data_IF_326553328826
#
_entry.id   IF_326553328826
#
_cell.length_a   1.000
_cell.length_b   1.000
_cell.length_c   1.000
_cell.angle_alpha   90.00
_cell.angle_beta   90.00
_cell.angle_gamma   90.00
#
_symmetry.space_group_name_H-M   'P 1'
#
loop_
_entity.id
_entity.type
_entity.pdbx_description
1 polymer ?
#
# COMPACT_ATOMS: atom_id res chain seq x y z
N UNK A 1 -15.52 8.47 -6.42
CA UNK A 1 -15.07 7.62 -5.26
C UNK A 1 -13.83 7.74 -4.75
N UNK A 2 -13.75 8.31 -3.91
CA UNK A 2 -12.23 9.24 -3.36
C UNK A 2 -12.15 9.13 -2.26
N UNK A 3 -13.28 8.29 -1.42
CA UNK A 3 -13.64 8.31 0.53
C UNK A 3 -12.80 6.78 0.40
N UNK A 4 -12.77 5.82 -0.29
CA UNK A 4 -13.13 4.32 0.34
C UNK A 4 -11.34 3.81 0.18
N UNK A 5 -10.38 4.20 -0.39
CA UNK A 5 -8.58 4.15 -0.54
C UNK A 5 -8.29 3.88 1.45
N UNK A 6 -8.75 4.69 1.93
CA UNK A 6 -7.90 4.68 3.06
C UNK A 6 -8.73 4.08 4.14
N UNK A 7 -9.74 3.45 4.02
CA UNK A 7 -10.29 2.17 4.55
C UNK A 7 -9.90 1.12 4.59
N UNK A 8 -9.32 0.55 3.20
CA UNK A 8 -9.30 -0.56 2.33
C UNK A 8 -7.59 -0.76 3.05
N UNK A 9 -6.66 0.35 3.03
CA UNK A 9 -5.15 0.44 3.08
C UNK A 9 -5.28 0.02 4.72
N UNK A 10 -6.26 0.57 5.66
CA UNK A 10 -6.11 0.52 7.29
C UNK A 10 -6.48 -0.89 7.17
N UNK A 11 -7.41 -1.31 6.60
CA UNK A 11 -7.75 -2.77 6.97
C UNK A 11 -6.74 -3.88 6.68
N UNK A 12 -6.12 -3.97 6.07
CA UNK A 12 -5.04 -4.67 5.15
C UNK A 12 -3.97 -4.11 5.93
N UNK A 13 -3.35 -3.23 6.78
CA UNK A 13 -2.34 -2.70 7.54
C UNK A 13 -2.78 -3.67 8.83
N UNK A 14 -3.62 -3.21 9.26
CA UNK A 14 -4.26 -4.18 10.59
C UNK A 14 -4.37 -5.89 10.21
N UNK A 15 -4.80 -6.13 9.65
CA UNK A 15 -4.77 -7.33 9.36
C UNK A 15 -2.92 -7.71 8.97
N UNK A 16 -2.37 -7.30 8.91
CA UNK A 16 -0.91 -7.58 8.76
C UNK A 16 -0.32 -7.31 9.71
N UNK A 17 -0.84 -6.81 10.41
CA UNK A 17 -0.10 -6.19 11.99
C UNK A 17 -0.35 -7.36 12.60
N UNK A 18 -1.80 -7.97 12.72
CA UNK A 18 -2.45 -8.95 13.41
C UNK A 18 -1.90 -10.32 13.23
N UNK A 19 -1.44 -10.25 11.77
CA UNK A 19 -1.46 -11.59 11.27
C UNK A 19 0.50 -12.22 11.72
N UNK A 20 1.05 -10.96 11.84
CA UNK A 20 2.74 -11.06 12.15
C UNK A 20 2.60 -11.09 13.60
N UNK A 21 2.11 -10.16 13.86
CA UNK A 21 1.99 -10.67 15.62
C UNK A 21 1.68 -11.94 16.25
N UNK A 22 0.53 -12.54 15.29
CA UNK A 22 -0.59 -14.15 15.79
C UNK A 22 0.92 -14.57 15.70
N UNK A 23 1.15 -14.98 14.42
CA UNK A 23 2.17 -15.84 13.49
C UNK A 23 3.92 -15.76 14.74
N UNK A 24 4.05 -14.58 15.26
CA UNK A 24 5.32 -14.65 16.54
C UNK A 24 5.35 -15.08 17.39
N UNK A 25 3.75 -15.39 17.75
CA UNK A 25 3.79 -15.86 19.54
C UNK A 25 3.07 -17.83 19.20
N UNK A 26 2.72 -17.74 17.97
CA UNK A 26 2.53 -19.25 17.54
C UNK A 26 3.70 -19.44 17.54
N UNK A 27 5.00 -19.30 16.82
CA UNK A 27 6.53 -19.51 16.71
C UNK A 27 7.28 -19.56 17.74
N UNK A 28 7.26 -18.88 18.69
CA UNK A 28 7.94 -18.57 19.85
C UNK A 28 6.90 -19.61 20.65
N UNK A 29 6.31 -19.31 21.31
CA UNK A 29 5.34 -20.06 22.51
C UNK A 29 4.35 -20.93 22.30
N UNK A 30 4.06 -21.32 21.14
CA UNK A 30 2.99 -21.96 20.48
C UNK A 30 1.02 -22.02 21.23
N UNK A 31 1.18 -20.66 21.68
CA UNK A 31 -0.39 -20.04 22.36
C UNK A 31 -0.77 -19.07 21.61
N UNK A 32 -1.80 -18.66 21.50
CA UNK A 32 -2.45 -17.24 21.11
C UNK A 32 -3.60 -17.30 21.84
N UNK A 33 -3.97 -15.32 21.72
CA UNK A 33 -4.93 -15.44 22.18
C UNK A 33 -6.40 -15.61 21.89
N UNK A 34 -8.05 -15.90 22.48
CA UNK A 34 -8.79 -16.05 22.02
C UNK A 34 -9.22 -15.06 20.67
N UNK A 35 -9.72 -15.74 19.69
CA UNK A 35 -10.21 -14.77 18.56
C UNK A 35 -10.86 -13.99 18.61
N UNK A 36 -11.88 -13.89 19.65
CA UNK A 36 -12.19 -12.68 20.25
C UNK A 36 -11.84 -11.30 20.48
N UNK A 37 -10.45 -11.98 21.15
CA UNK A 37 -9.49 -10.82 21.81
C UNK A 37 -8.59 -10.06 20.69
N UNK A 38 -8.10 -10.98 19.61
CA UNK A 38 -7.52 -9.94 18.25
C UNK A 38 -8.35 -9.95 17.74
N UNK A 39 -9.81 -9.96 17.40
CA UNK A 39 -11.20 -8.87 16.86
C UNK A 39 -10.72 -7.98 17.61
N UNK A 40 -11.38 -7.61 18.72
CA UNK A 40 -11.51 -6.62 19.94
C UNK A 40 -10.33 -5.39 19.40
N UNK A 41 -8.96 -6.17 19.40
CA UNK A 41 -7.42 -5.85 19.04
C UNK A 41 -7.52 -5.15 18.07
N UNK A 42 -7.87 -5.63 16.68
CA UNK A 42 -8.27 -5.33 15.40
C UNK A 42 -9.17 -4.27 14.84
N UNK A 43 -10.40 -4.04 16.09
CA UNK A 43 -10.95 -3.15 15.73
C UNK A 43 -10.64 -1.47 16.45
N UNK A 44 -9.90 -2.16 17.73
CA UNK A 44 -8.97 -0.70 18.46
C UNK A 44 -8.07 -0.52 17.70
N UNK A 45 -7.23 -1.09 16.96
CA UNK A 45 -6.20 -0.56 15.69
C UNK A 45 -6.84 0.04 14.73
N UNK A 46 -8.05 -0.07 14.07
CA UNK A 46 -8.46 0.34 13.24
C UNK A 46 -8.79 1.88 13.01
N UNK A 47 -8.64 2.48 14.39
CA UNK A 47 -8.89 3.95 14.26
C UNK A 47 -7.56 4.53 14.76
N UNK A 48 -6.21 3.98 15.06
CA UNK A 48 -4.84 4.84 14.72
C UNK A 48 -4.41 4.29 13.84
N UNK A 49 -4.99 3.40 13.06
CA UNK A 49 -4.09 3.53 11.29
C UNK A 49 -5.05 4.03 10.18
N UNK A 50 -6.61 4.51 10.34
CA UNK A 50 -7.22 5.27 9.49
C UNK A 50 -6.72 6.70 9.88
N UNK A 51 -6.26 7.00 10.82
CA UNK A 51 -5.66 8.34 11.03
C UNK A 51 -4.26 8.45 10.48
N UNK A 52 -3.38 6.96 10.86
CA UNK A 52 -1.61 7.40 10.06
C UNK A 52 -1.70 7.01 8.57
N UNK A 53 -2.97 6.45 7.89
CA UNK A 53 -2.58 5.97 6.65
C UNK A 53 -3.13 7.40 5.60
N UNK A 54 -3.81 8.36 6.52
CA UNK A 54 -4.28 9.78 5.88
C UNK A 54 -2.90 10.70 5.38
N UNK A 55 -1.75 10.25 6.36
CA UNK A 55 -0.36 11.20 6.25
C UNK A 55 0.78 9.96 5.08
N UNK A 56 1.77 10.80 5.12
CA UNK A 56 2.88 10.02 4.41
C UNK A 56 3.57 10.31 5.53
N UNK A 57 4.50 9.19 5.79
CA UNK A 57 4.81 8.53 7.39
C UNK A 57 6.43 8.45 6.72
N UNK A 58 7.02 9.17 7.05
CA UNK A 58 8.68 8.75 7.03
C UNK A 58 9.25 7.49 7.63
N UNK A 59 10.26 7.10 7.12
CA UNK A 59 10.50 5.78 7.77
C UNK A 59 10.89 5.80 8.82
N UNK A 60 11.50 6.47 9.81
CA UNK A 60 11.68 7.12 11.27
C UNK A 60 10.41 7.20 11.76
N UNK A 61 8.96 7.65 11.47
CA UNK A 61 7.56 7.97 11.80
C UNK A 61 7.16 6.44 11.95
N UNK A 62 7.39 5.62 10.90
CA UNK A 62 6.44 4.54 10.67
C UNK A 62 7.35 3.26 11.72
N UNK A 63 8.78 3.53 11.57
CA UNK A 63 9.50 2.58 12.78
C UNK A 63 8.49 2.56 14.29
N UNK A 64 8.91 4.02 14.34
CA UNK A 64 8.20 4.14 15.98
C UNK A 64 6.64 3.93 16.18
N UNK A 65 6.04 4.11 15.20
CA UNK A 65 4.40 3.69 15.34
C UNK A 65 4.48 2.31 15.36
N UNK A 66 5.00 1.49 14.33
CA UNK A 66 4.70 0.12 14.20
C UNK A 66 5.42 -0.38 15.11
N UNK A 67 7.01 0.18 16.22
CA UNK A 67 7.76 -0.43 17.13
C UNK A 67 6.44 -0.81 18.66
N UNK A 68 6.20 0.83 18.61
CA UNK A 68 5.17 0.88 19.40
C UNK A 68 3.74 0.23 19.54
N UNK A 69 3.45 -0.24 18.22
CA UNK A 69 2.08 -1.29 17.99
C UNK A 69 2.55 -2.37 18.42
N UNK A 70 3.61 -3.14 18.29
CA UNK A 70 4.30 -4.17 18.04
C UNK A 70 4.44 -4.85 19.59
N UNK A 71 5.00 -3.43 20.03
CA UNK A 71 5.53 -3.81 21.92
C UNK A 71 3.83 -4.14 22.18
N UNK A 72 3.18 -2.70 22.15
CA UNK A 72 1.47 -3.06 23.52
C UNK A 72 0.56 -4.16 22.56
N UNK A 73 1.17 -4.82 21.14
CA UNK A 73 0.31 -6.09 20.77
C UNK A 73 0.85 -7.55 21.42
N UNK A 74 2.65 -7.19 21.96
CA UNK A 74 3.26 -8.24 22.46
C UNK A 74 2.97 -8.21 23.65
N UNK A 75 3.33 -7.34 24.79
CA UNK A 75 2.16 -7.22 25.90
C UNK A 75 0.89 -7.69 25.91
N UNK A 76 0.15 -7.16 25.59
CA UNK A 76 -1.24 -7.50 25.36
C UNK A 76 -1.84 -9.45 25.19
N UNK A 77 -0.87 -9.90 23.83
CA UNK A 77 -0.89 -10.77 23.88
C UNK A 77 -0.59 -11.88 24.96
N UNK A 78 0.94 -11.56 25.41
CA UNK A 78 1.19 -12.30 26.62
C UNK A 78 0.48 -12.13 27.60
N UNK A 79 -0.22 -10.81 28.19
CA UNK A 79 -1.50 -10.90 29.21
C UNK A 79 -2.43 -11.80 29.05
N UNK A 80 -3.10 -12.24 27.32
CA UNK A 80 -4.36 -12.96 27.15
C UNK A 80 -4.13 -14.47 26.69
N UNK A 81 -2.91 -14.61 26.39
CA UNK A 81 -2.43 -15.99 26.05
C UNK A 81 -1.99 -17.12 26.91
N UNK A 82 -2.32 -17.09 28.44
CA UNK A 82 -1.93 -17.60 29.22
C UNK A 82 -2.46 -18.38 29.15
N UNK A 83 -1.86 -19.73 29.03
CA UNK A 83 -2.14 -21.38 28.59
C UNK A 83 -3.28 -21.92 30.57
N UNK A 84 -4.05 -22.63 30.29
CA UNK A 84 -5.12 -22.36 31.34
C UNK A 84 -5.15 -24.12 31.22
N UNK A 85 -4.82 -24.78 32.55
CA UNK A 85 -4.74 -25.89 33.34
C UNK A 85 -5.84 -26.60 33.67
N UNK A 86 -6.55 -27.15 33.01
CA UNK A 86 -7.77 -27.39 33.47
C UNK A 86 -7.57 -28.91 34.05
N UNK A 87 -7.81 -29.18 35.19
CA UNK A 87 -8.02 -30.47 36.44
C UNK A 87 -9.29 -31.04 36.67
N UNK A 88 -9.72 -31.93 36.04
CA UNK A 88 -11.16 -32.95 36.26
C UNK A 88 -10.31 -33.10 37.58
N UNK A 89 -11.60 -32.48 38.68
CA UNK A 89 -11.61 -33.45 39.85
C UNK A 89 -12.94 -34.50 39.94
N UNK A 90 -11.99 -35.81 40.49
CA UNK A 90 -12.94 -37.11 40.23
C UNK A 90 -13.46 -37.29 41.31
N UNK A 91 -14.71 -36.94 41.45
CA UNK A 91 -15.35 -37.15 42.55
C UNK A 91 -16.03 -38.54 42.76
N UNK A 92 -15.49 -39.11 44.11
CA UNK A 92 -15.79 -40.34 44.59
C UNK A 92 -16.75 -41.46 44.25
N UNK A 93 -16.93 -42.19 43.99
CA UNK A 93 -17.47 -43.44 43.35
C UNK A 93 -19.06 -43.73 44.39
N UNK A 94 -20.00 -42.99 44.15
CA UNK A 94 -20.88 -42.96 44.92
C UNK A 94 -22.53 -41.57 45.52
N UNK A 95 -21.81 -40.44 45.03
CA UNK A 95 -22.52 -39.24 44.91
C UNK A 95 -22.77 -38.90 43.31
N UNK A 96 -23.90 -37.97 42.75
CA UNK A 96 -24.37 -37.32 42.35
C UNK A 96 -23.46 -36.01 42.43
N UNK A 97 -22.19 -35.99 41.98
CA UNK A 97 -21.34 -34.73 42.33
C UNK A 97 -21.36 -34.12 40.69
N UNK A 98 -21.39 -32.85 40.54
CA UNK A 98 -21.04 -31.77 39.32
C UNK A 98 -19.84 -31.96 39.08
N UNK A 99 -19.60 -32.78 37.93
CA UNK A 99 -18.15 -32.61 37.35
C UNK A 99 -17.60 -30.80 37.71
N UNK A 100 -16.88 -30.42 38.26
CA UNK A 100 -16.27 -28.82 38.17
C UNK A 100 -14.86 -29.20 37.66
N UNK A 101 -14.93 -28.60 36.24
CA UNK A 101 -13.12 -28.44 35.57
C UNK A 101 -12.98 -27.18 36.17
N UNK A 102 -12.29 -27.28 37.46
CA UNK A 102 -11.02 -26.61 38.11
C UNK A 102 -9.73 -26.05 37.28
N UNK A 103 -9.86 -24.88 36.56
CA UNK A 103 -8.93 -24.19 35.27
C UNK A 103 -7.92 -23.95 36.10
N UNK A 104 -6.83 -23.44 36.32
CA UNK A 104 -5.62 -22.28 36.81
C UNK A 104 -4.53 -22.03 35.98
N UNK A 105 -3.94 -20.83 35.98
CA UNK A 105 -3.27 -20.62 35.25
C UNK A 105 -1.89 -21.68 35.35
N UNK A 106 -0.96 -22.15 33.88
CA UNK A 106 -0.12 -22.96 34.00
C UNK A 106 1.23 -22.34 34.85
N UNK A 107 2.13 -22.35 35.42
CA UNK A 107 3.36 -22.45 35.99
C UNK A 107 4.06 -21.53 34.89
N UNK A 108 4.67 -20.80 34.69
CA UNK A 108 5.66 -20.60 33.40
C UNK A 108 7.10 -21.66 33.73
N UNK A 109 7.62 -22.74 32.97
CA UNK A 109 9.15 -23.06 33.27
C UNK A 109 9.79 -21.63 33.05
N UNK A 110 10.74 -21.75 33.51
CA UNK A 110 12.08 -20.47 33.80
C UNK A 110 12.72 -20.75 32.36
N UNK A 111 13.00 -22.25 32.54
CA UNK A 111 14.09 -22.86 31.41
C UNK A 111 13.65 -22.48 29.93
N UNK A 112 12.54 -22.75 29.51
CA UNK A 112 11.81 -22.99 28.25
C UNK A 112 11.35 -20.96 27.86
N UNK A 113 11.47 -20.58 29.19
CA UNK A 113 10.60 -19.07 28.61
C UNK A 113 11.90 -17.96 28.40
N UNK A 114 12.95 -18.25 28.78
CA UNK A 114 14.59 -17.56 28.47
C UNK A 114 14.90 -17.61 26.79
N UNK A 115 14.58 -18.78 25.98
CA UNK A 115 14.91 -19.25 25.26
C UNK A 115 14.16 -18.67 23.99
N UNK A 116 12.69 -18.94 24.49
CA UNK A 116 11.76 -18.41 23.60
C UNK A 116 11.40 -16.91 23.30
N UNK A 117 11.42 -16.17 24.80
CA UNK A 117 11.58 -14.49 25.11
C UNK A 117 12.19 -14.40 24.03
N UNK A 118 14.01 -14.74 23.80
CA UNK A 118 14.70 -14.04 22.30
C UNK A 118 14.06 -13.89 21.63
N UNK A 119 13.89 -15.11 20.89
CA UNK A 119 13.28 -15.56 19.33
C UNK A 119 11.92 -14.77 19.32
N UNK A 120 10.78 -14.68 20.51
CA UNK A 120 9.54 -13.76 20.06
C UNK A 120 10.18 -12.56 20.22
N UNK A 121 10.86 -11.95 20.73
CA UNK A 121 11.51 -10.47 20.52
C UNK A 121 12.18 -10.49 19.29
N UNK A 122 12.93 -11.23 18.74
CA UNK A 122 13.25 -11.11 17.33
C UNK A 122 12.30 -11.06 16.35
N UNK A 123 11.49 -12.18 16.32
CA UNK A 123 10.69 -11.87 15.49
C UNK A 123 9.55 -10.96 15.51
N UNK A 124 9.31 -10.15 16.61
CA UNK A 124 8.78 -8.80 16.90
C UNK A 124 9.41 -7.68 16.23
N UNK A 125 10.35 -7.88 16.57
CA UNK A 125 11.76 -6.66 16.21
C UNK A 125 11.59 -6.86 14.39
N UNK A 126 11.89 -8.20 13.92
CA UNK A 126 11.73 -8.11 11.97
C UNK A 126 10.44 -7.90 11.64
N UNK A 127 9.48 -8.16 12.40
CA UNK A 127 8.10 -7.71 11.88
C UNK A 127 7.58 -6.14 12.27
N UNK A 128 8.43 -5.24 12.69
CA UNK A 128 8.33 -4.46 12.85
C UNK A 128 9.31 -3.09 11.33
N UNK A 129 10.20 -3.92 11.22
CA UNK A 129 11.08 -3.49 10.56
C UNK A 129 10.44 -3.88 9.03
N UNK A 130 9.68 -4.93 8.76
CA UNK A 130 8.76 -4.89 7.48
C UNK A 130 7.19 -4.97 7.35
N UNK A 131 6.79 -3.70 8.19
CA UNK A 131 6.00 -3.11 8.59
C UNK A 131 5.99 -2.05 8.80
N UNK A 132 7.51 -1.13 8.90
CA UNK A 132 7.83 -0.02 8.82
C UNK A 132 8.27 0.43 7.56
N UNK A 133 8.93 -0.35 6.77
CA UNK A 133 9.46 -0.31 5.10
C UNK A 133 8.02 -1.02 4.27
N UNK A 134 7.10 -1.87 4.86
CA UNK A 134 5.67 -1.63 3.90
C UNK A 134 5.42 -0.14 4.17
N UNK A 135 4.70 0.40 4.89
CA UNK A 135 4.10 1.41 5.48
C UNK A 135 5.10 2.82 4.46
N UNK A 136 6.05 3.06 4.45
CA UNK A 136 6.83 4.06 4.21
C UNK A 136 7.28 4.49 2.21
N UNK A 137 6.61 2.93 2.00
CA UNK A 137 6.70 2.20 0.49
C UNK A 137 5.40 2.30 0.15
N UNK A 138 4.69 2.62 0.42
CA UNK A 138 3.05 1.61 0.05
C UNK A 138 2.30 2.63 -1.18
N UNK A 139 3.02 4.29 -0.80
CA UNK A 139 2.77 5.65 -1.77
C UNK A 139 3.11 4.93 -3.04
N UNK A 140 4.27 5.15 -2.97
CA UNK A 140 5.27 4.47 -3.98
C UNK A 140 4.92 3.41 -4.84
N UNK A 141 4.46 2.52 -4.23
CA UNK A 141 4.04 1.16 -4.61
C UNK A 141 2.30 1.37 -5.31
N UNK A 142 1.77 2.04 -4.87
CA UNK A 142 0.41 2.04 -5.00
C UNK A 142 0.72 3.42 -6.83
N UNK A 143 1.56 4.32 -5.99
CA UNK A 143 1.33 4.84 -7.97
C UNK A 143 2.17 3.99 -8.95
N UNK A 144 2.76 3.21 -8.53
CA UNK A 144 3.52 2.13 -9.89
C UNK A 144 2.69 1.20 -10.27
N UNK A 145 1.44 0.93 -9.17
CA UNK A 145 0.56 -0.01 -9.70
C UNK A 145 -0.49 0.11 -10.27
N UNK A 146 -0.80 1.92 -9.84
CA UNK A 146 -2.10 2.76 -10.66
C UNK A 146 -0.97 2.92 -12.23
N UNK A 147 -0.06 3.56 -12.47
CA UNK A 147 0.44 3.50 -13.65
C UNK A 147 0.28 2.18 -14.73
N UNK A 148 0.65 1.09 -13.97
CA UNK A 148 0.76 -0.23 -14.29
C UNK A 148 -0.45 -0.42 -15.32
N UNK A 149 -2.02 -0.66 -14.03
CA UNK A 149 -3.16 -0.80 -14.36
C UNK A 149 -3.57 0.33 -15.05
N UNK A 150 -3.17 1.61 -15.48
CA UNK A 150 -4.15 2.68 -16.39
C UNK A 150 -4.26 2.10 -17.42
N UNK A 151 -3.23 1.51 -18.60
CA UNK A 151 -3.25 1.17 -19.81
C UNK A 151 -4.65 -0.13 -19.85
N UNK A 152 -4.91 -0.63 -18.63
CA UNK A 152 -5.81 -1.92 -18.98
C UNK A 152 -7.48 -0.78 -18.62
N UNK A 153 -7.46 0.15 -18.13
CA UNK A 153 -8.43 1.20 -18.20
C UNK A 153 -8.76 1.99 -18.91
N UNK A 154 -7.82 2.73 -19.67
CA UNK A 154 -7.67 3.95 -20.94
C UNK A 154 -7.95 2.98 -22.14
N UNK A 155 -9.02 2.98 -22.18
CA UNK A 155 -9.30 2.71 -23.99
C UNK A 155 -8.44 3.47 -24.62
N UNK A 156 -7.87 3.60 -25.68
CA UNK A 156 -6.94 3.62 -27.05
C UNK A 156 -7.84 4.76 -27.22
N UNK A 157 -7.79 6.07 -27.08
CA UNK A 157 -7.78 7.30 -27.58
C UNK A 157 -7.98 7.40 -28.96
N UNK A 158 -8.67 7.31 -29.56
CA UNK A 158 -8.64 7.56 -31.11
C UNK A 158 -7.69 9.13 -31.09
N UNK A 159 -5.98 8.84 -32.05
CA UNK A 159 -5.36 9.82 -31.49
C UNK A 159 -6.16 11.20 -32.21
N UNK A 160 -6.21 12.32 -31.91
CA UNK A 160 -7.02 13.62 -32.79
C UNK A 160 -5.92 13.92 -33.72
N UNK A 161 -6.30 13.44 -35.03
CA UNK A 161 -5.29 13.66 -36.02
C UNK A 161 -4.84 14.40 -35.90
N UNK A 162 -3.66 15.11 -36.08
CA UNK A 162 -2.90 16.29 -35.97
C UNK A 162 -3.12 17.00 -37.71
N UNK A 163 -3.48 18.14 -37.13
CA UNK A 163 -4.31 18.92 -38.42
C UNK A 163 -2.22 18.72 -39.12
N UNK A 164 -2.51 19.04 -40.32
CA UNK A 164 -1.30 18.59 -41.30
C UNK A 164 -0.36 20.26 -40.97
N UNK A 165 1.04 19.29 -39.92
CA UNK A 165 1.87 20.65 -40.26
C UNK A 165 2.14 21.76 -40.91
N UNK A 166 1.88 23.01 -41.01
CA UNK A 166 2.14 23.50 -42.00
C UNK A 166 3.53 24.27 -42.58
N UNK A 167 3.78 23.47 -43.25
CA UNK A 167 5.53 23.35 -43.57
C UNK A 167 5.97 24.84 -43.93
N UNK A 168 6.67 25.47 -43.14
CA UNK A 168 7.14 26.64 -43.37
C UNK A 168 7.05 27.05 -44.59
N UNK A 169 6.06 28.27 -45.25
CA UNK A 169 6.41 28.61 -46.30
C UNK A 169 7.67 29.27 -46.47
N UNK A 170 8.31 28.04 -47.10
CA UNK A 170 10.15 29.26 -47.18
C UNK A 170 10.38 29.80 -47.77
N UNK A 171 10.93 31.35 -47.32
CA UNK A 171 10.98 32.20 -47.66
C UNK A 171 11.36 32.52 -49.05
N UNK A 172 9.94 32.90 -49.66
CA UNK A 172 10.46 32.89 -51.40
C UNK A 172 11.03 34.41 -51.37
N UNK A 173 12.62 34.53 -52.20
CA UNK A 173 13.28 35.76 -52.01
C UNK A 173 12.31 36.66 -53.19
N UNK A 174 12.21 38.26 -52.12
CA UNK A 174 11.67 39.14 -52.41
C UNK A 174 12.04 39.61 -54.19
N UNK A 175 11.07 39.49 -54.97
CA UNK A 175 11.44 40.15 -56.73
C UNK A 175 12.19 40.95 -56.82
N UNK A 176 13.35 40.27 -57.01
CA UNK A 176 14.09 41.65 -57.41
C UNK A 176 13.76 42.58 -58.69
N UNK A 177 13.88 44.07 -58.36
CA UNK A 177 13.73 45.07 -59.43
C UNK A 177 14.58 44.45 -61.01
N UNK A 178 14.30 44.14 -62.09
CA UNK A 178 14.92 43.84 -63.28
C UNK A 178 15.86 44.92 -63.36
N UNK A 179 17.38 44.75 -63.60
CA UNK A 179 18.16 45.80 -64.13
C UNK A 179 17.95 45.91 -65.55
N UNK A 180 17.85 47.59 -65.54
CA UNK A 180 18.07 47.88 -66.42
C UNK A 180 18.36 47.56 -68.06
N UNK A 181 19.73 46.71 -68.19
CA UNK A 181 20.25 45.84 -69.01
C UNK A 181 19.31 45.00 -69.39
N UNK A 182 18.59 44.12 -68.42
CA UNK A 182 17.55 43.08 -69.11
C UNK A 182 16.31 43.80 -69.32
N UNK A 183 15.41 44.84 -69.20
CA UNK A 183 15.04 45.42 -69.64
C UNK A 183 14.72 45.32 -71.30
N UNK A 184 15.92 45.31 -71.96
CA UNK A 184 15.84 45.37 -73.69
C UNK A 184 16.09 43.83 -73.96
N UNK A 185 15.87 42.50 -73.26
CA UNK A 185 15.70 41.36 -73.99
C UNK A 185 13.97 41.19 -74.30
N UNK A 186 13.50 40.84 -75.48
CA UNK A 186 12.56 40.08 -75.78
C UNK A 186 12.37 39.00 -74.79
N UNK A 187 10.91 39.41 -73.70
CA UNK A 187 10.36 38.25 -73.03
C UNK A 187 10.13 37.11 -74.17
N UNK A 188 10.24 35.91 -74.10
CA UNK A 188 9.58 34.83 -74.89
C UNK A 188 8.61 34.23 -74.25
N UNK A 189 7.85 34.95 -73.34
CA UNK A 189 7.05 34.15 -72.36
C UNK A 189 6.04 35.78 -72.76
N UNK A 190 4.65 35.28 -72.92
CA UNK A 190 3.40 36.24 -73.08
C UNK A 190 2.90 36.51 -71.89
N UNK A 191 2.47 37.62 -71.52
CA UNK A 191 1.75 37.97 -70.35
C UNK A 191 1.28 37.01 -69.70
N UNK A 192 0.80 36.36 -68.13
CA UNK A 192 0.49 35.54 -68.06
C UNK A 192 -1.47 36.06 -67.69
N UNK A 193 -2.02 35.46 -68.82
CA UNK A 193 -3.80 35.50 -68.28
C UNK A 193 -3.93 35.30 -67.14
N UNK A 194 -4.67 36.13 -66.80
CA UNK A 194 -5.46 36.83 -65.60
C UNK A 194 -6.79 35.63 -65.48
N UNK A 195 -6.67 35.11 -64.43
CA UNK A 195 -7.68 34.13 -64.33
C UNK A 195 -8.76 34.81 -63.44
N UNK A 196 -9.69 35.53 -63.67
CA UNK A 196 -10.71 36.49 -63.00
C UNK A 196 -11.41 34.82 -62.42
N UNK A 197 -11.60 34.94 -61.23
CA UNK A 197 -12.39 33.70 -60.07
C UNK A 197 -13.54 35.04 -60.46
N UNK A 198 -14.72 34.27 -60.30
CA UNK A 198 -16.33 34.79 -60.51
C UNK A 198 -16.56 34.58 -58.67
N UNK A 199 -17.52 35.81 -58.51
CA UNK A 199 -17.79 36.27 -56.99
C UNK A 199 -19.19 35.41 -57.05
#
# INVERSE_FOLDING_TARGET
MAGGLPYVRSLLLVSLILSVSAASHVFADGHLPHLGVILLLGALLLVPLTLLTRRALSLRSALTAMGAGQLLLHTLFGMTAAPAVCQSSSAMPGHHAAFELACSPAAPDPMGAASGGLTMLALHALATVVLALTVSRSDEALALLGAWLRPLFVLPALAPQSPPRRRPLQDVPAPVAPLSVHASVPTLRGPPRAFALPS
#
